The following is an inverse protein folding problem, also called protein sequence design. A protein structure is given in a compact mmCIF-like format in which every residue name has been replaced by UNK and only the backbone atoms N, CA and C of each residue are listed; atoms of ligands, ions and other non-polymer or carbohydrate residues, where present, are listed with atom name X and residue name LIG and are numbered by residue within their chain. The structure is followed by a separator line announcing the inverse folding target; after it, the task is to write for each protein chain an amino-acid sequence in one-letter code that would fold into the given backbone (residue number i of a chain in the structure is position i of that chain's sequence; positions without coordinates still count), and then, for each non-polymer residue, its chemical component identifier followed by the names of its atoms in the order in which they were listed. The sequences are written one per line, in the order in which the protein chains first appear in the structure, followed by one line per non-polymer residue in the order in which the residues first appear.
data_IF_256948666389
#
_entry.id   IF_256948666389
#
_cell.length_a   1.000
_cell.length_b   1.000
_cell.length_c   1.000
_cell.angle_alpha   90.00
_cell.angle_beta   90.00
_cell.angle_gamma   90.00
#
_symmetry.space_group_name_H-M   'P 1'
#
loop_
_entity.id
_entity.type
_entity.pdbx_description
1 polymer ?
#
# COMPACT_ATOMS: atom_id res chain seq x y z
N UNK A 1 -2.05 11.28 -8.34
CA UNK A 1 -2.54 11.85 -7.10
C UNK A 1 -2.90 9.79 -6.80
N UNK A 2 -1.67 9.25 -6.49
CA UNK A 2 -2.18 7.72 -6.54
C UNK A 2 -2.67 7.09 -5.04
N UNK A 3 -4.08 7.12 -5.23
CA UNK A 3 -4.75 6.60 -4.02
C UNK A 3 -4.02 5.09 -3.46
N UNK A 4 -3.38 5.63 -2.30
CA UNK A 4 -2.18 4.62 -1.11
C UNK A 4 -3.61 3.34 -0.82
N UNK A 5 -3.61 2.38 -1.60
CA UNK A 5 -4.56 1.50 -1.42
C UNK A 5 -3.13 0.38 -1.48
N UNK A 6 -3.49 -0.96 -0.55
CA UNK A 6 -2.55 -2.04 -0.12
C UNK A 6 -2.84 -2.95 -1.46
N UNK A 7 -1.88 -3.27 -1.82
CA UNK A 7 -1.54 -4.10 -2.75
C UNK A 7 -2.10 -5.75 -2.11
N UNK A 8 -2.71 -6.20 -3.16
CA UNK A 8 -3.14 -7.66 -2.84
C UNK A 8 -2.31 -8.36 -2.39
N UNK A 9 -2.13 -9.05 -0.97
CA UNK A 9 -1.20 -9.90 -0.88
C UNK A 9 -1.74 -11.35 -0.51
N UNK A 10 -1.15 -12.66 -0.82
CA UNK A 10 -1.56 -13.90 -1.14
C UNK A 10 -1.77 -14.15 0.97
N UNK A 11 -3.06 -15.33 0.81
CA UNK A 11 -3.50 -15.43 1.95
C UNK A 11 -4.77 -14.09 2.11
N UNK A 12 -4.59 -12.99 1.58
CA UNK A 12 -5.82 -11.83 2.34
C UNK A 12 -7.38 -12.45 1.33
N UNK A 13 -8.10 -12.33 2.57
CA UNK A 13 -9.68 -11.92 2.67
C UNK A 13 -9.72 -10.89 1.72
N UNK A 14 -10.95 -10.86 0.56
CA UNK A 14 -11.23 -9.60 -0.35
C UNK A 14 -12.80 -9.75 -0.20
N UNK A 15 -13.86 -9.13 -0.17
CA UNK A 15 -15.02 -9.17 -0.59
C UNK A 15 -15.33 -8.49 -1.49
N UNK A 16 -16.58 -8.85 -2.54
CA UNK A 16 -16.72 -7.89 -3.49
C UNK A 16 -17.88 -7.29 -3.25
N UNK A 17 -18.22 -6.65 -3.90
CA UNK A 17 -19.55 -5.30 -4.13
C UNK A 17 -21.06 -6.55 -3.91
N UNK A 18 -21.15 -7.39 -4.75
CA UNK A 18 -22.01 -8.27 -4.49
C UNK A 18 -22.06 -9.22 -3.38
N UNK A 19 -21.16 -9.21 -2.04
CA UNK A 19 -21.43 -9.60 -0.75
C UNK A 19 -20.71 -11.23 -1.03
N UNK A 20 -20.10 -11.70 -1.99
CA UNK A 20 -19.27 -13.09 -1.81
C UNK A 20 -17.94 -12.70 -1.78
N UNK A 21 -17.29 -13.51 -0.64
CA UNK A 21 -15.95 -13.44 -0.16
C UNK A 21 -15.19 -14.22 -0.52
N UNK A 22 -13.64 -13.36 -1.14
CA UNK A 22 -12.95 -14.10 -1.96
C UNK A 22 -11.30 -14.22 -1.24
N UNK A 23 -10.58 -15.19 -1.42
CA UNK A 23 -9.18 -15.99 -1.02
C UNK A 23 -8.33 -15.04 -2.12
N UNK A 24 -7.13 -14.19 -1.79
CA UNK A 24 -5.99 -14.12 -2.65
C UNK A 24 -5.28 -15.45 -2.48
N UNK A 25 -4.59 -16.00 -3.64
CA UNK A 25 -4.21 -17.01 -4.06
C UNK A 25 -2.41 -16.94 -4.38
N UNK A 26 -2.50 -15.46 -5.05
CA UNK A 26 -1.39 -14.69 -4.99
C UNK A 26 -1.32 -13.60 -6.96
N UNK A 27 -0.79 -12.77 -7.14
CA UNK A 27 -0.34 -12.52 -7.67
C UNK A 27 0.43 -12.75 -8.97
N UNK A 28 -0.01 -13.28 -10.43
CA UNK A 28 1.21 -13.44 -11.21
C UNK A 28 1.77 -12.68 -12.84
N UNK A 29 2.52 -12.88 -13.37
CA UNK A 29 2.71 -12.04 -14.74
C UNK A 29 2.14 -12.66 -15.53
N UNK A 30 1.41 -12.05 -16.62
CA UNK A 30 0.96 -12.58 -17.59
C UNK A 30 2.06 -12.47 -18.57
N UNK A 31 3.04 -13.94 -18.71
CA UNK A 31 4.01 -13.81 -19.73
C UNK A 31 4.48 -13.28 -21.02
N UNK A 32 3.06 -13.30 -21.85
CA UNK A 32 2.77 -12.67 -23.33
C UNK A 32 2.71 -11.48 -23.21
N UNK A 33 2.20 -10.89 -22.13
CA UNK A 33 1.56 -9.34 -22.25
C UNK A 33 2.23 -8.56 -21.01
N UNK A 34 2.78 -9.26 -20.23
CA UNK A 34 3.47 -8.25 -18.88
C UNK A 34 2.22 -7.63 -17.82
N UNK A 35 0.79 -8.08 -18.33
CA UNK A 35 0.16 -7.98 -17.66
C UNK A 35 -0.07 -8.62 -16.35
N UNK A 36 0.17 -7.81 -15.44
CA UNK A 36 -0.26 -7.99 -13.15
C UNK A 36 -1.55 -8.92 -13.43
N UNK A 37 -1.88 -9.86 -13.14
CA UNK A 37 -2.90 -10.88 -12.97
C UNK A 37 -3.07 -11.30 -11.55
N UNK A 38 -3.97 -10.87 -10.82
CA UNK A 38 -4.81 -11.84 -9.39
C UNK A 38 -5.26 -12.60 -9.48
N UNK A 39 -4.72 -14.19 -8.88
CA UNK A 39 -5.27 -15.01 -8.75
C UNK A 39 -5.69 -15.13 -7.40
N UNK A 40 -7.34 -15.23 -7.15
CA UNK A 40 -8.29 -15.74 -6.17
C UNK A 40 -9.34 -17.08 -6.62
N UNK A 41 -9.69 -17.81 -4.91
CA UNK A 41 -10.22 -18.29 -4.92
C UNK A 41 -11.83 -18.25 -3.89
N UNK A 42 -13.06 -18.72 -4.10
CA UNK A 42 -13.85 -18.57 -3.52
C UNK A 42 -13.46 -19.60 -2.50
N UNK A 43 -13.69 -19.40 -0.91
CA UNK A 43 -13.44 -20.40 0.20
C UNK A 43 -14.32 -21.23 0.12
N UNK A 44 -14.31 -22.72 -0.16
CA UNK A 44 -14.75 -23.90 0.13
C UNK A 44 -15.34 -24.42 -1.79
N UNK A 45 -14.58 -23.05 -2.92
CA UNK A 45 -14.53 -23.86 -4.34
C UNK A 45 -13.40 -24.27 -4.73
N UNK A 46 -13.61 -24.54 -5.39
CA UNK A 46 -11.97 -25.04 -6.36
C UNK A 46 -12.01 -24.49 -7.61
N UNK A 47 -12.59 -23.40 -8.23
CA UNK A 47 -12.33 -22.72 -8.93
C UNK A 47 -10.92 -21.65 -9.12
N UNK A 48 -10.50 -21.86 -9.12
CA UNK A 48 -9.62 -20.24 -9.35
C UNK A 48 -9.66 -19.31 -10.37
N UNK A 49 -10.01 -17.77 -10.06
CA UNK A 49 -10.35 -17.06 -11.33
C UNK A 49 -8.97 -16.14 -11.08
N UNK A 50 -8.46 -15.39 -12.78
CA UNK A 50 -7.33 -14.69 -12.63
C UNK A 50 -8.30 -12.85 -13.40
N UNK A 51 -7.47 -12.22 -12.93
CA UNK A 51 -8.24 -10.92 -13.36
C UNK A 51 -6.98 -9.95 -13.36
N UNK A 52 -6.88 -9.05 -14.14
CA UNK A 52 -6.09 -8.15 -13.94
C UNK A 52 -6.41 -6.68 -12.89
N UNK A 53 -4.91 -6.87 -12.39
CA UNK A 53 -4.66 -6.07 -10.91
C UNK A 53 -5.36 -4.40 -10.97
N UNK A 54 -5.32 -3.98 -12.29
CA UNK A 54 -5.48 -3.10 -12.74
C UNK A 54 -7.43 -2.59 -12.50
N UNK A 55 -7.56 -4.17 -13.19
CA UNK A 55 -9.41 -4.05 -12.93
C UNK A 55 -9.66 -4.52 -11.58
N UNK A 56 -8.95 -5.56 -10.96
CA UNK A 56 -9.58 -5.59 -9.79
C UNK A 56 -9.05 -4.22 -8.60
N UNK A 57 -7.84 -3.34 -8.48
CA UNK A 57 -7.98 -2.69 -7.45
C UNK A 57 -8.94 -1.11 -7.85
N UNK A 58 -9.76 -1.24 -9.41
CA UNK A 58 -10.77 -0.65 -9.79
C UNK A 58 -11.73 -0.29 -9.29
N UNK A 59 -12.36 1.14 -9.44
CA UNK A 59 -14.15 1.24 -9.08
C UNK A 59 -14.65 0.58 -9.61
N UNK A 60 -15.63 0.35 -9.21
CA UNK A 60 -17.15 0.31 -9.96
C UNK A 60 -17.54 1.29 -10.94
N UNK A 61 -18.42 0.77 -12.32
CA UNK A 61 -19.27 1.92 -13.00
C UNK A 61 -20.07 2.64 -11.79
N UNK A 62 -19.75 3.50 -11.73
CA UNK A 62 -20.53 4.59 -10.93
C UNK A 62 -19.76 5.46 -10.09
N UNK A 63 -18.47 5.10 -9.93
CA UNK A 63 -17.59 5.93 -9.12
C UNK A 63 -17.68 6.04 -7.15
N UNK A 64 -19.13 5.36 -6.71
CA UNK A 64 -19.38 5.40 -5.25
C UNK A 64 -18.44 4.42 -4.38
N UNK A 65 -18.38 3.17 -5.49
CA UNK A 65 -17.71 2.07 -4.28
C UNK A 65 -16.57 0.97 -5.33
N UNK A 66 -15.82 0.22 -4.60
CA UNK A 66 -14.68 -0.67 -5.15
C UNK A 66 -15.43 -1.85 -5.29
N UNK A 67 -14.15 -2.76 -6.19
CA UNK A 67 -15.25 -3.80 -6.77
C UNK A 67 -15.07 -4.66 -6.03
N UNK A 68 -13.99 -4.62 -5.27
CA UNK A 68 -13.39 -5.53 -4.04
C UNK A 68 -12.77 -4.59 -2.89
N UNK A 69 -13.29 -5.30 -1.78
CA UNK A 69 -12.33 -4.24 -0.82
C UNK A 69 -11.89 -5.02 0.29
N UNK A 70 -10.63 -5.14 0.76
CA UNK A 70 -10.06 -6.37 1.81
C UNK A 70 -11.17 -6.30 2.98
N UNK A 71 -11.15 -7.24 3.74
CA UNK A 71 -11.45 -7.43 4.91
C UNK A 71 -10.47 -8.06 5.88
N UNK A 72 -10.38 -7.07 6.79
CA UNK A 72 -9.25 -7.02 8.11
C UNK A 72 -10.32 -8.48 8.79
N UNK A 73 -9.11 -9.66 8.98
CA UNK A 73 -9.31 -10.42 9.73
C UNK A 73 -9.21 -10.08 11.06
N UNK A 74 -10.38 -9.08 11.84
CA UNK A 74 -10.25 -8.72 12.88
C UNK A 74 -9.58 -10.30 14.07
N UNK A 75 -8.13 -10.55 14.45
CA UNK A 75 -7.62 -11.16 14.96
C UNK A 75 -8.77 -11.67 16.43
N UNK A 76 -9.28 -12.69 16.62
CA UNK A 76 -9.66 -13.27 17.60
C UNK A 76 -8.63 -11.99 19.20
N UNK A 77 -9.92 -11.75 20.06
CA UNK A 77 -9.32 -11.20 21.05
C UNK A 77 -7.74 -11.54 22.12
N UNK A 78 -7.63 -12.56 21.92
CA UNK A 78 -6.25 -12.75 22.50
C UNK A 78 -4.96 -12.67 22.08
N UNK A 79 -4.82 -11.49 21.02
CA UNK A 79 -3.89 -10.57 21.34
C UNK A 79 -3.66 -9.04 22.08
N UNK A 80 -5.09 -9.18 22.58
CA UNK A 80 -4.75 -8.18 23.81
C UNK A 80 -3.84 -8.23 25.02
N UNK A 81 -3.99 -9.46 25.39
CA UNK A 81 -2.94 -9.83 26.40
C UNK A 81 -1.43 -9.69 25.72
N UNK A 82 -1.09 -9.23 25.26
CA UNK A 82 0.63 -9.41 24.60
C UNK A 82 1.00 -8.08 24.10
N UNK A 83 0.16 -7.32 24.30
CA UNK A 83 1.13 -5.99 24.65
C UNK A 83 1.34 -5.18 25.53
N UNK A 84 1.46 -5.58 27.10
CA UNK A 84 1.70 -5.28 28.06
C UNK A 84 2.72 -5.03 28.76
N UNK A 85 4.14 -6.16 27.89
CA UNK A 85 4.94 -6.32 28.49
C UNK A 85 6.46 -5.61 27.16
N UNK A 86 5.88 -5.36 26.18
CA UNK A 86 7.21 -4.79 25.02
C UNK A 86 6.92 -3.34 25.59
N UNK A 87 7.54 -2.22 26.10
CA UNK A 87 7.93 -1.17 25.89
C UNK A 87 9.17 -1.18 25.23
N UNK A 88 9.24 -1.20 23.71
CA UNK A 88 10.07 -0.62 23.02
C UNK A 88 10.50 0.52 23.33
N UNK A 89 11.53 1.11 23.68
CA UNK A 89 11.65 2.07 24.31
C UNK A 89 11.99 2.63 22.68
N UNK A 90 11.84 4.01 22.09
CA UNK A 90 12.23 4.20 21.24
C UNK A 90 13.43 4.91 21.08
N UNK A 91 14.49 4.51 20.89
CA UNK A 91 15.91 5.53 20.59
C UNK A 91 15.33 6.67 20.54
N UNK A 92 15.22 7.62 21.71
CA UNK A 92 15.59 9.24 21.00
C UNK A 92 17.22 9.54 20.02
N UNK A 93 16.75 9.74 18.64
CA UNK A 93 17.65 10.31 17.43
C UNK A 93 17.34 11.82 18.07
N UNK A 94 19.04 12.05 18.01
CA UNK A 94 19.66 13.24 18.50
C UNK A 94 19.23 14.14 17.77
N UNK A 95 18.15 15.31 17.79
CA UNK A 95 18.01 16.81 17.32
C UNK A 95 19.70 17.42 17.03
N UNK A 96 20.09 17.44 15.60
CA UNK A 96 21.43 17.89 15.28
C UNK A 96 21.10 19.42 14.91
N UNK A 97 21.20 19.96 16.40
CA UNK A 97 21.42 21.41 16.55
C UNK A 97 22.57 21.70 15.51
N UNK A 98 22.88 22.44 14.09
CA UNK A 98 23.69 23.08 14.11
C UNK A 98 23.35 24.34 13.49
N UNK A 99 23.87 25.54 14.05
CA UNK A 99 23.98 26.96 14.15
C UNK A 99 24.37 27.41 13.01
N UNK A 100 24.02 27.84 12.23
CA UNK A 100 24.18 29.74 11.80
C UNK A 100 25.75 29.60 11.02
N UNK A 101 25.81 30.28 9.53
CA UNK A 101 26.66 31.09 8.92
C UNK A 101 25.77 31.92 8.05
N UNK A 102 25.64 33.08 8.53
CA UNK A 102 24.72 34.11 7.78
C UNK A 102 25.80 34.98 7.28
N UNK A 103 26.83 34.78 6.40
CA UNK A 103 27.47 35.84 5.56
C UNK A 103 26.71 36.60 4.69
N UNK A 104 26.37 37.36 4.80
CA UNK A 104 26.90 38.66 4.09
C UNK A 104 27.25 38.90 2.56
N UNK A 105 26.47 40.07 2.71
CA UNK A 105 26.97 40.72 1.47
C UNK A 105 27.96 41.47 1.19
N UNK A 106 29.28 40.96 -0.04
CA UNK A 106 29.91 42.56 -0.29
C UNK A 106 30.45 42.13 -2.05
N UNK A 107 29.69 43.09 -2.72
CA UNK A 107 30.68 43.68 -3.62
C UNK A 107 31.62 43.15 -4.55
N UNK A 108 31.73 43.09 -6.08
CA UNK A 108 31.98 44.13 -6.62
C UNK A 108 32.02 43.57 -7.90
N UNK A 109 31.55 44.62 -8.92
CA UNK A 109 32.03 44.82 -10.20
C UNK A 109 33.21 44.35 -10.44
N UNK A 110 33.17 43.47 -12.19
CA UNK A 110 34.05 43.75 -13.22
C UNK A 110 33.44 43.52 -14.46
N UNK A 111 33.11 44.40 -14.92
CA UNK A 111 33.20 44.63 -16.48
C UNK A 111 34.73 43.59 -17.55
N UNK A 112 33.88 43.53 -18.54
CA UNK A 112 34.98 43.13 -20.02
C UNK A 112 34.19 42.42 -20.58
N UNK A 113 33.07 43.25 -21.81
CA UNK A 113 32.74 42.78 -23.18
C UNK A 113 33.27 42.02 -24.26
N UNK A 114 32.85 41.21 -25.21
CA UNK A 114 32.19 41.16 -26.48
C UNK A 114 31.29 40.37 -27.00
#
# INVERSE_FOLDING_TARGET
MAECRAYPLPGQLWRHFKGCTYKIVGIGEHTESGDRLVAYTRPGSKKLWLRPLSMFMGKVKGGREYRFQMVWMRLPSLLSTLHADLSVEQPDEPETDFIVDRDTGDETDHDVGC
#
